data_IF_723231382295
#
_entry.id   IF_723231382295
#
_cell.length_a   1.000
_cell.length_b   1.000
_cell.length_c   1.000
_cell.angle_alpha   90.00
_cell.angle_beta   90.00
_cell.angle_gamma   90.00
#
_symmetry.space_group_name_H-M   'P 1'
#
loop_
_entity.id
_entity.type
_entity.pdbx_description
1 polymer ?
#
# COMPACT_ATOMS: atom_id res chain seq x y z
N UNK A 1 29.02 -71.75 12.20
CA UNK A 1 29.44 -70.95 12.26
C UNK A 1 29.53 -70.51 10.44
N UNK A 2 28.19 -69.41 10.40
CA UNK A 2 28.61 -68.79 8.80
C UNK A 2 28.80 -67.18 9.32
N UNK A 3 29.89 -66.50 8.95
CA UNK A 3 30.08 -65.25 9.16
C UNK A 3 28.69 -64.66 7.96
N UNK A 4 28.10 -63.67 8.61
CA UNK A 4 27.94 -62.52 7.63
C UNK A 4 28.21 -61.42 7.50
N UNK A 5 28.64 -61.20 6.32
CA UNK A 5 29.11 -60.13 5.52
C UNK A 5 28.78 -58.76 5.37
N UNK A 6 28.77 -57.47 6.36
CA UNK A 6 28.03 -56.37 6.01
C UNK A 6 27.76 -55.87 4.76
N UNK A 7 26.38 -56.02 4.25
CA UNK A 7 26.58 -55.16 2.92
C UNK A 7 26.80 -53.65 3.32
N UNK A 8 27.42 -53.14 2.31
CA UNK A 8 27.87 -51.50 1.70
C UNK A 8 26.62 -50.89 1.39
N UNK A 9 25.81 -49.80 2.29
CA UNK A 9 25.20 -48.91 1.87
C UNK A 9 25.49 -47.71 1.01
N UNK A 10 27.02 -47.58 0.66
CA UNK A 10 27.27 -46.45 0.51
C UNK A 10 27.15 -45.81 -0.81
N UNK A 11 25.90 -46.67 -1.82
CA UNK A 11 25.79 -46.38 -3.64
C UNK A 11 25.03 -45.53 -4.02
N UNK A 12 23.79 -45.20 -2.99
CA UNK A 12 22.65 -44.07 -3.80
C UNK A 12 22.91 -42.73 -3.22
N UNK A 13 23.65 -42.26 -3.33
CA UNK A 13 23.96 -40.26 -2.65
C UNK A 13 23.72 -39.61 -4.01
N UNK A 14 23.66 -40.22 -5.00
CA UNK A 14 23.57 -39.11 -6.22
C UNK A 14 22.50 -39.34 -7.24
N UNK A 15 21.43 -39.75 -6.44
CA UNK A 15 19.61 -39.27 -7.44
C UNK A 15 19.16 -38.05 -6.58
N UNK A 16 18.80 -37.16 -7.88
CA UNK A 16 18.56 -35.88 -7.58
C UNK A 16 17.13 -36.24 -6.87
N UNK A 17 16.98 -35.33 -5.67
CA UNK A 17 15.68 -35.79 -4.79
C UNK A 17 14.65 -35.18 -5.21
N UNK A 18 13.96 -35.60 -6.28
CA UNK A 18 12.85 -35.18 -7.32
C UNK A 18 11.11 -35.04 -6.19
N UNK A 19 11.56 -34.65 -4.91
CA UNK A 19 10.15 -34.61 -4.53
C UNK A 19 9.36 -33.41 -5.16
N UNK A 20 8.10 -33.56 -5.17
CA UNK A 20 7.37 -33.21 -6.20
C UNK A 20 7.14 -31.57 -5.91
N UNK A 21 7.82 -31.45 -4.39
CA UNK A 21 7.81 -30.12 -3.82
C UNK A 21 9.53 -29.99 -3.53
N UNK A 22 10.01 -28.81 -4.67
CA UNK A 22 11.52 -28.38 -3.83
C UNK A 22 11.57 -28.46 -2.46
N UNK A 23 12.14 -29.19 -1.77
CA UNK A 23 12.83 -29.23 -0.30
C UNK A 23 13.06 -27.79 -0.32
N UNK A 24 12.73 -26.62 0.30
CA UNK A 24 13.10 -25.66 1.00
C UNK A 24 14.21 -25.26 1.33
N UNK A 25 15.03 -24.56 0.82
CA UNK A 25 15.91 -24.05 1.06
C UNK A 25 16.16 -23.09 2.23
N UNK A 26 16.88 -23.33 3.22
CA UNK A 26 16.53 -22.04 3.80
C UNK A 26 17.13 -21.19 3.89
N UNK A 27 18.30 -20.78 2.80
CA UNK A 27 18.20 -19.57 2.14
C UNK A 27 17.58 -19.09 1.33
N UNK A 28 17.09 -19.23 0.89
CA UNK A 28 15.95 -19.10 0.18
C UNK A 28 14.91 -18.96 0.39
N UNK A 29 14.98 -19.31 1.56
CA UNK A 29 13.62 -18.87 2.52
C UNK A 29 13.74 -17.79 3.32
N UNK A 30 15.02 -17.93 3.87
CA UNK A 30 15.66 -16.44 4.90
C UNK A 30 15.60 -15.10 4.00
N UNK A 31 15.31 -15.19 2.55
CA UNK A 31 16.26 -13.85 1.51
C UNK A 31 14.66 -13.92 1.04
N UNK A 32 13.95 -14.31 0.65
CA UNK A 32 12.57 -14.80 0.43
C UNK A 32 11.94 -13.39 1.51
N UNK A 33 11.75 -14.52 2.69
CA UNK A 33 11.50 -13.31 3.99
C UNK A 33 11.93 -11.74 4.03
N UNK A 34 13.38 -11.71 4.21
CA UNK A 34 13.73 -10.58 4.43
C UNK A 34 13.30 -9.56 3.64
N UNK A 35 12.71 -9.58 1.82
CA UNK A 35 12.40 -9.10 1.49
C UNK A 35 10.96 -8.90 1.22
N UNK A 36 10.19 -9.21 1.75
CA UNK A 36 9.17 -9.56 2.41
C UNK A 36 8.90 -8.79 3.56
N UNK A 37 9.40 -8.19 4.87
CA UNK A 37 10.11 -7.58 5.48
C UNK A 37 10.24 -6.15 5.04
N UNK A 38 11.30 -5.38 4.32
CA UNK A 38 11.57 -4.82 3.64
C UNK A 38 10.40 -3.86 2.74
N UNK A 39 9.31 -4.97 1.97
CA UNK A 39 8.26 -4.88 0.94
C UNK A 39 7.38 -4.62 2.33
N UNK A 40 7.07 -5.10 3.90
CA UNK A 40 6.04 -4.66 4.66
C UNK A 40 6.66 -3.26 5.34
N UNK A 41 7.91 -3.37 5.53
CA UNK A 41 8.14 -1.73 6.17
C UNK A 41 7.60 -0.34 4.87
N UNK A 42 8.45 -0.68 3.89
CA UNK A 42 8.12 0.50 3.18
C UNK A 42 6.40 0.66 2.87
N UNK A 43 5.36 0.08 2.71
CA UNK A 43 4.11 -0.40 2.67
C UNK A 43 3.53 0.68 3.84
N UNK A 44 4.15 0.29 5.09
CA UNK A 44 3.61 0.94 6.10
C UNK A 44 4.56 2.06 6.70
N UNK A 45 5.35 2.52 5.98
CA UNK A 45 5.66 3.95 5.55
C UNK A 45 5.35 4.65 5.36
N UNK A 46 4.40 4.57 3.50
CA UNK A 46 3.74 4.92 3.04
C UNK A 46 2.23 5.15 3.34
N UNK A 47 1.84 3.57 3.93
CA UNK A 47 0.55 4.06 4.91
C UNK A 47 -0.05 5.00 5.65
N UNK A 48 1.37 5.35 7.15
CA UNK A 48 1.23 6.23 8.17
C UNK A 48 1.68 7.60 7.64
N UNK A 49 2.64 7.36 6.49
CA UNK A 49 2.85 9.08 5.66
C UNK A 49 1.96 9.71 5.11
N UNK A 50 1.33 8.80 4.60
CA UNK A 50 -0.29 9.31 4.08
C UNK A 50 -1.34 9.74 4.87
N UNK A 51 -1.01 9.06 5.45
CA UNK A 51 -2.54 8.99 6.90
C UNK A 51 -2.29 9.95 7.97
N UNK A 52 -0.64 10.68 7.85
CA UNK A 52 -0.53 12.04 8.42
C UNK A 52 -0.25 13.05 7.68
N UNK A 53 -0.39 12.73 6.59
CA UNK A 53 -0.65 14.35 5.78
C UNK A 53 -1.99 14.00 5.61
N UNK A 54 -2.84 13.44 5.40
CA UNK A 54 -4.42 13.18 5.31
C UNK A 54 -5.23 13.95 6.08
N UNK A 55 -4.46 13.70 7.56
CA UNK A 55 -4.82 14.10 9.10
C UNK A 55 -4.60 15.86 8.78
N UNK A 56 -3.35 16.16 8.88
CA UNK A 56 -3.15 17.38 8.33
C UNK A 56 -3.87 18.52 7.53
N UNK A 57 -4.31 17.30 6.60
CA UNK A 57 -5.02 18.27 5.71
C UNK A 57 -6.49 18.65 6.40
N UNK A 58 -6.83 17.98 7.13
CA UNK A 58 -8.57 17.55 7.82
C UNK A 58 -8.44 18.57 8.36
N UNK A 59 -7.10 18.69 9.42
CA UNK A 59 -7.19 19.57 10.71
C UNK A 59 -6.89 20.84 9.94
N UNK A 60 -6.44 21.37 8.68
CA UNK A 60 -5.72 22.37 8.37
C UNK A 60 -7.19 22.75 7.39
N UNK A 61 -8.49 22.33 6.76
CA UNK A 61 -9.76 22.49 6.09
C UNK A 61 -10.86 22.91 7.38
N UNK A 62 -10.81 22.11 8.44
CA UNK A 62 -11.52 22.72 9.63
C UNK A 62 -11.17 24.10 10.51
N UNK A 63 -10.27 24.46 10.06
CA UNK A 63 -9.59 25.51 10.93
C UNK A 63 -9.69 26.99 9.90
N UNK A 64 -9.75 26.57 8.66
CA UNK A 64 -9.75 27.27 7.38
C UNK A 64 -11.49 27.26 7.57
N UNK A 65 -12.61 26.59 7.64
CA UNK A 65 -13.60 26.12 7.92
C UNK A 65 -14.37 27.26 8.56
N UNK A 66 -13.92 26.97 10.06
CA UNK A 66 -14.31 27.60 11.24
C UNK A 66 -14.29 29.23 11.33
N UNK A 67 -12.80 29.79 10.80
CA UNK A 67 -12.85 30.61 10.63
C UNK A 67 -13.74 31.64 9.48
N UNK A 68 -14.02 31.09 8.19
CA UNK A 68 -14.90 31.37 7.52
C UNK A 68 -16.58 30.89 7.81
N UNK A 69 -16.88 30.28 8.78
CA UNK A 69 -18.15 29.81 9.16
C UNK A 69 -18.15 31.71 10.25
N UNK A 70 -17.44 31.76 11.01
CA UNK A 70 -17.34 32.61 12.07
C UNK A 70 -17.48 34.18 11.03
N UNK A 71 -16.63 34.72 10.00
CA UNK A 71 -16.87 35.46 9.05
C UNK A 71 -17.90 35.64 8.54
N UNK A 72 -19.02 34.71 8.06
CA UNK A 72 -19.63 34.38 7.22
C UNK A 72 -21.20 35.01 8.31
N UNK A 73 -21.07 34.18 9.54
CA UNK A 73 -21.68 34.75 10.69
C UNK A 73 -21.90 36.20 11.06
N UNK A 74 -20.67 37.01 11.09
CA UNK A 74 -20.36 38.10 11.19
C UNK A 74 -21.12 38.85 10.30
N UNK A 75 -20.97 38.78 9.34
CA UNK A 75 -21.44 39.52 7.95
C UNK A 75 -23.11 39.46 7.99
N UNK A 76 -23.78 38.42 8.37
CA UNK A 76 -25.41 38.05 8.01
C UNK A 76 -25.46 39.18 9.40
N UNK A 77 -24.63 38.61 11.00
CA UNK A 77 -24.86 39.60 11.70
C UNK A 77 -25.12 41.15 11.66
N UNK A 78 -24.24 41.63 10.49
CA UNK A 78 -24.21 43.19 10.19
C UNK A 78 -24.85 43.58 9.37
N UNK A 79 -25.42 42.62 8.58
CA UNK A 79 -26.29 43.24 7.53
C UNK A 79 -27.75 44.14 7.92
N UNK A 80 -28.04 44.95 7.13
CA UNK A 80 -28.86 46.35 7.56
C UNK A 80 -30.50 45.82 6.55
N UNK A 81 -30.29 44.92 5.68
CA UNK A 81 -31.53 44.53 4.84
C UNK A 81 -31.61 43.31 4.84
N UNK A 82 -32.19 42.30 4.86
CA UNK A 82 -32.68 41.16 3.95
C UNK A 82 -32.07 40.71 3.18
N UNK A 83 -32.32 41.71 2.47
CA UNK A 83 -32.06 41.20 1.03
C UNK A 83 -29.83 40.98 1.16
N UNK A 84 -29.00 41.71 1.74
CA UNK A 84 -28.41 41.81 2.24
C UNK A 84 -27.76 40.48 2.78
N UNK A 85 -28.67 40.03 4.01
CA UNK A 85 -28.81 38.84 4.73
C UNK A 85 -28.76 37.54 3.61
N UNK A 86 -29.46 37.42 2.59
CA UNK A 86 -29.60 36.46 1.95
C UNK A 86 -28.58 36.29 1.19
N UNK A 87 -28.00 37.83 0.47
CA UNK A 87 -26.85 37.66 -0.35
C UNK A 87 -25.82 37.17 0.35
N UNK A 88 -25.17 37.47 1.67
CA UNK A 88 -24.16 36.56 2.27
C UNK A 88 -24.34 35.14 2.61
N UNK A 89 -25.36 35.01 2.94
CA UNK A 89 -26.18 33.66 2.86
C UNK A 89 -25.54 32.44 1.24
N UNK A 90 -26.22 33.35 0.57
CA UNK A 90 -25.89 32.60 -0.79
C UNK A 90 -24.41 32.42 -1.15
N UNK A 91 -23.89 33.80 -1.23
CA UNK A 91 -21.95 33.68 -1.21
C UNK A 91 -21.19 32.70 -0.18
N UNK A 92 -22.15 32.45 1.23
CA UNK A 92 -21.64 31.68 2.01
C UNK A 92 -21.53 30.22 1.53
N UNK A 93 -23.33 30.04 1.21
CA UNK A 93 -23.29 28.46 0.52
C UNK A 93 -22.47 28.15 -0.69
N UNK A 94 -22.03 29.06 -1.52
CA UNK A 94 -21.38 28.96 -2.83
C UNK A 94 -19.83 28.77 -2.54
N UNK A 95 -19.30 29.38 -1.51
CA UNK A 95 -17.95 29.23 -0.98
C UNK A 95 -17.62 27.74 -0.19
N UNK A 96 -18.29 27.49 0.39
CA UNK A 96 -18.80 26.06 1.09
C UNK A 96 -18.46 24.90 0.30
N UNK A 97 -19.87 25.25 -1.05
CA UNK A 97 -19.42 23.92 -1.98
C UNK A 97 -18.33 24.14 -2.69
N UNK A 98 -17.60 24.85 -2.70
CA UNK A 98 -16.10 25.01 -3.46
C UNK A 98 -15.11 24.45 -2.76
N UNK A 99 -15.34 24.97 -1.34
CA UNK A 99 -14.02 24.36 0.05
C UNK A 99 -14.08 22.85 -0.44
N UNK A 100 -15.64 22.22 -0.25
CA UNK A 100 -15.36 20.98 0.01
C UNK A 100 -15.63 20.15 -0.72
N UNK A 101 -15.37 20.55 -1.97
CA UNK A 101 -14.83 20.06 -3.06
C UNK A 101 -13.45 19.99 -3.71
N UNK A 102 -13.20 21.26 -3.34
CA UNK A 102 -11.07 21.01 -3.73
C UNK A 102 -10.58 20.35 -2.28
N UNK A 103 -11.01 20.33 -1.35
CA UNK A 103 -10.45 19.71 0.26
C UNK A 103 -10.49 17.90 -0.23
N UNK A 104 -12.49 17.46 -0.67
CA UNK A 104 -12.31 16.21 -1.59
C UNK A 104 -10.89 15.91 -2.48
N UNK A 105 -11.38 16.59 -3.29
CA UNK A 105 -9.80 16.33 -4.54
C UNK A 105 -8.76 15.75 -3.67
N UNK A 106 -8.21 17.36 -2.81
CA UNK A 106 -6.63 17.00 -2.71
C UNK A 106 -6.78 15.36 -1.78
N UNK A 107 -7.91 15.06 -0.74
CA UNK A 107 -8.04 13.99 -0.19
C UNK A 107 -7.94 13.11 -1.20
N UNK A 108 -8.82 12.67 -1.95
CA UNK A 108 -8.34 11.49 -2.97
C UNK A 108 -7.18 11.80 -3.75
N UNK A 109 -6.52 12.31 -4.00
CA UNK A 109 -5.00 12.26 -4.44
C UNK A 109 -3.94 12.24 -3.51
N UNK A 110 -3.94 12.25 -2.05
CA UNK A 110 -3.04 11.57 -1.20
C UNK A 110 -3.59 10.33 -1.31
N UNK A 111 -4.72 9.69 -0.76
CA UNK A 111 -4.88 8.49 -1.09
C UNK A 111 -4.65 7.79 -2.31
N UNK A 112 -4.81 7.84 -3.48
CA UNK A 112 -4.41 7.47 -4.47
C UNK A 112 -2.78 7.74 -4.30
N UNK A 113 -1.74 8.37 -4.17
CA UNK A 113 -0.54 8.79 -3.79
C UNK A 113 -0.09 7.32 -3.07
N UNK A 114 -0.75 7.39 -1.91
CA UNK A 114 -0.80 6.10 -0.90
C UNK A 114 -1.07 4.73 -1.91
N UNK A 115 -1.99 4.93 -2.28
CA UNK A 115 -1.95 3.35 -3.00
C UNK A 115 -1.39 3.19 -4.13
N UNK A 116 -0.60 3.97 -4.60
CA UNK A 116 0.33 3.59 -5.96
C UNK A 116 1.52 3.79 -5.32
N UNK A 117 1.79 4.25 -3.94
CA UNK A 117 3.30 3.83 -3.34
C UNK A 117 3.24 2.47 -2.57
N UNK A 118 2.18 1.95 -2.48
CA UNK A 118 2.01 0.29 -1.56
C UNK A 118 1.61 -0.58 -2.55
N UNK A 119 1.06 -0.33 -4.00
CA UNK A 119 0.50 -1.69 -4.63
C UNK A 119 1.39 -1.36 -5.90
N UNK A 120 2.08 -0.62 -6.69
CA UNK A 120 3.37 -0.95 -7.35
C UNK A 120 4.47 -1.56 -7.06
N UNK A 121 4.50 -1.55 -5.71
CA UNK A 121 5.99 -2.66 -5.34
C UNK A 121 5.72 -3.88 -5.42
N UNK A 122 4.26 -3.86 -4.74
CA UNK A 122 3.35 -5.23 -5.00
C UNK A 122 3.26 -6.22 -6.78
N UNK A 123 3.18 -5.06 -7.55
CA UNK A 123 2.96 -5.29 -8.97
C UNK A 123 4.08 -6.00 -9.19
N UNK A 124 4.91 -4.76 -8.94
CA UNK A 124 6.60 -5.64 -9.31
C UNK A 124 7.06 -6.42 -8.91
N UNK A 125 7.06 -6.68 -7.37
CA UNK A 125 7.40 -8.25 -6.75
C UNK A 125 6.32 -9.39 -7.37
N UNK A 126 5.14 -9.09 -7.74
CA UNK A 126 4.49 -10.21 -8.47
C UNK A 126 5.05 -11.22 -9.63
N UNK A 127 4.97 -9.82 -10.74
CA UNK A 127 6.04 -9.26 -11.66
C UNK A 127 7.35 -10.62 -11.17
N UNK A 128 8.37 -9.86 -10.83
CA UNK A 128 9.33 -11.44 -10.46
C UNK A 128 9.11 -12.38 -10.08
N UNK A 129 8.40 -12.56 -8.76
CA UNK A 129 8.26 -14.20 -8.62
C UNK A 129 7.44 -14.92 -9.33
N UNK A 130 6.27 -14.43 -10.85
CA UNK A 130 6.00 -15.05 -11.90
C UNK A 130 7.26 -15.47 -12.95
N UNK A 131 7.45 -14.50 -13.05
CA UNK A 131 9.06 -14.83 -13.85
C UNK A 131 10.33 -15.54 -13.23
N UNK A 132 10.58 -15.49 -11.98
CA UNK A 132 11.12 -16.74 -11.00
C UNK A 132 10.59 -18.26 -11.25
N UNK A 133 9.60 -17.81 -11.46
CA UNK A 133 8.31 -19.40 -11.31
C UNK A 133 8.83 -19.91 -13.18
N UNK A 134 8.26 -18.99 -14.18
CA UNK A 134 8.30 -19.96 -14.95
C UNK A 134 9.82 -20.24 -15.63
N UNK A 135 10.81 -19.30 -15.15
CA UNK A 135 11.80 -19.60 -15.55
C UNK A 135 13.08 -21.24 -14.58
N UNK A 136 11.94 -21.40 -13.48
CA UNK A 136 12.03 -22.95 -12.90
C UNK A 136 11.59 -23.85 -13.39
N UNK A 137 10.15 -23.41 -14.14
CA UNK A 137 9.37 -24.45 -14.84
C UNK A 137 10.32 -24.88 -16.30
N UNK A 138 10.69 -24.02 -16.92
CA UNK A 138 11.09 -24.02 -17.81
C UNK A 138 12.56 -25.34 -17.72
N UNK A 139 13.56 -24.95 -16.99
CA UNK A 139 14.41 -25.70 -16.57
C UNK A 139 14.19 -27.23 -15.94
N UNK A 140 13.16 -27.37 -15.43
CA UNK A 140 12.69 -28.64 -14.90
C UNK A 140 12.07 -29.76 -15.77
N UNK A 141 11.56 -28.84 -17.24
CA UNK A 141 11.32 -29.21 -18.15
C UNK A 141 12.80 -29.62 -19.38
N UNK A 142 13.52 -28.95 -19.02
CA UNK A 142 14.36 -29.13 -20.12
C UNK A 142 15.81 -30.19 -18.98
N UNK A 143 15.12 -30.74 -17.62
CA UNK A 143 15.71 -31.53 -17.27
C UNK A 143 15.14 -33.07 -17.79
N UNK A 144 13.92 -33.25 -17.87
CA UNK A 144 13.81 -34.09 -17.97
C UNK A 144 13.19 -35.02 -19.21
#
# INVERSE_FOLDING_TARGET
MSKAEPADRTKDADKPDITPFPLFDPGDAASANARNLDFAARAARASFGGAAQLGWEIVGFVNMRLAKDIAGAQKVMTAKTSHEAFHEQASFMEQTLRDYADAASKWFHIAADVATHTLTPLEQRTEEVLEELDERGAQAEAAA
#
